data_IF_469099823611
#
_entry.id   IF_469099823611
#
_cell.length_a   1.000
_cell.length_b   1.000
_cell.length_c   1.000
_cell.angle_alpha   90.00
_cell.angle_beta   90.00
_cell.angle_gamma   90.00
#
_symmetry.space_group_name_H-M   'P 1'
#
loop_
_entity.id
_entity.type
_entity.pdbx_description
1 polymer ?
#
# COMPACT_ATOMS: atom_id res chain seq x y z
N UNK A 1 51.98 19.56 15.06
CA UNK A 1 50.80 19.80 14.43
C UNK A 1 49.63 18.85 14.94
N UNK A 2 48.75 19.24 15.47
CA UNK A 2 47.51 18.09 16.05
C UNK A 2 46.32 18.43 14.98
N UNK A 3 46.33 17.44 14.81
CA UNK A 3 45.27 16.73 13.73
C UNK A 3 44.08 16.40 14.58
N UNK A 4 43.05 17.38 14.70
CA UNK A 4 41.83 17.25 15.39
C UNK A 4 40.57 16.51 14.34
N UNK A 5 40.55 14.88 14.54
CA UNK A 5 39.29 14.53 13.79
C UNK A 5 38.27 15.32 14.26
N UNK A 6 37.70 15.84 13.75
CA UNK A 6 36.30 16.05 14.04
C UNK A 6 35.25 14.93 13.71
N UNK A 7 35.00 14.61 14.98
CA UNK A 7 33.45 13.59 14.87
C UNK A 7 32.55 13.72 14.58
N UNK A 8 31.95 13.57 13.12
CA UNK A 8 31.27 13.47 12.55
C UNK A 8 30.10 12.98 13.88
N UNK A 9 29.19 13.52 13.78
CA UNK A 9 27.97 12.73 15.08
C UNK A 9 27.00 11.49 14.01
N UNK A 10 27.46 10.73 13.96
CA UNK A 10 26.02 9.75 13.19
C UNK A 10 24.86 9.78 13.44
N UNK A 11 24.36 10.18 12.51
CA UNK A 11 22.89 10.92 12.73
C UNK A 11 22.55 9.73 12.72
N UNK A 12 21.15 9.53 14.43
CA UNK A 12 20.61 8.62 14.82
C UNK A 12 19.39 8.82 14.67
N UNK A 13 18.66 9.58 13.64
CA UNK A 13 17.35 9.27 12.97
C UNK A 13 16.94 8.11 12.69
N UNK A 14 16.31 7.33 13.24
CA UNK A 14 15.17 6.03 12.39
C UNK A 14 14.34 6.70 11.29
N UNK A 15 14.97 5.32 10.08
CA UNK A 15 14.52 5.14 9.03
C UNK A 15 12.62 5.36 9.41
N UNK A 16 12.06 4.78 10.64
CA UNK A 16 10.75 5.35 10.70
C UNK A 16 10.50 6.81 11.18
N UNK A 17 11.38 6.98 11.71
CA UNK A 17 11.21 8.73 12.07
C UNK A 17 11.60 9.53 11.01
N UNK A 18 12.12 9.43 9.82
CA UNK A 18 12.26 9.57 8.76
C UNK A 18 11.00 9.67 8.10
N UNK A 19 10.37 8.85 7.71
CA UNK A 19 9.21 8.36 6.59
C UNK A 19 8.14 8.99 7.28
N UNK A 20 7.70 9.10 8.99
CA UNK A 20 6.70 9.60 9.29
C UNK A 20 6.93 11.33 9.54
N UNK A 21 8.27 12.18 9.53
CA UNK A 21 8.35 13.76 9.12
C UNK A 21 7.99 13.84 7.76
N UNK A 22 7.93 13.05 6.78
CA UNK A 22 7.76 13.04 5.70
C UNK A 22 6.25 12.80 5.30
N UNK A 23 5.85 12.04 6.01
CA UNK A 23 4.60 12.10 5.72
C UNK A 23 4.17 13.47 6.24
N UNK A 24 4.38 13.89 7.87
CA UNK A 24 3.99 14.93 8.53
C UNK A 24 3.92 16.33 7.51
N UNK A 25 5.27 16.33 7.20
CA UNK A 25 5.41 17.88 5.69
C UNK A 25 4.27 17.47 4.77
N UNK A 26 4.31 16.39 4.29
CA UNK A 26 3.39 15.89 3.30
C UNK A 26 2.00 16.82 3.57
N UNK A 27 1.43 16.23 4.54
CA UNK A 27 -0.15 16.55 4.46
C UNK A 27 -0.52 17.92 5.51
N UNK A 28 1.17 18.82 5.97
CA UNK A 28 0.97 20.23 6.17
C UNK A 28 1.01 20.99 4.66
N UNK A 29 0.98 20.25 3.35
CA UNK A 29 1.57 20.45 2.04
C UNK A 29 3.24 20.92 2.25
N UNK A 30 3.77 21.30 2.57
CA UNK A 30 5.23 21.14 2.79
C UNK A 30 5.80 20.74 2.09
N UNK A 31 5.68 19.93 0.70
CA UNK A 31 6.16 18.77 -0.55
C UNK A 31 7.82 19.12 -0.75
N UNK A 32 8.48 20.09 -0.13
CA UNK A 32 9.59 20.39 0.04
C UNK A 32 10.35 19.37 1.04
N UNK A 33 9.95 20.07 2.25
CA UNK A 33 10.07 19.70 3.55
C UNK A 33 9.96 17.97 3.59
N UNK A 34 8.80 17.46 2.61
CA UNK A 34 8.56 15.81 2.99
C UNK A 34 9.93 15.57 1.83
N UNK A 35 10.11 16.22 0.64
CA UNK A 35 10.83 15.60 -0.32
C UNK A 35 12.26 15.49 0.20
N UNK A 36 12.85 16.40 1.18
CA UNK A 36 13.87 16.47 1.67
C UNK A 36 14.33 15.47 2.98
N UNK A 37 13.24 14.79 3.79
CA UNK A 37 13.20 14.09 4.62
C UNK A 37 13.11 12.93 4.04
N UNK A 38 12.42 12.61 2.99
CA UNK A 38 12.61 11.00 2.07
C UNK A 38 13.94 11.19 1.46
N UNK A 39 15.02 12.08 1.09
CA UNK A 39 15.84 11.74 0.47
C UNK A 39 17.34 11.22 1.38
N UNK A 40 16.91 11.57 3.06
CA UNK A 40 17.74 10.90 3.96
C UNK A 40 17.12 9.28 4.39
N UNK A 41 15.62 8.87 3.97
CA UNK A 41 15.22 7.70 4.23
C UNK A 41 15.50 6.92 3.17
N UNK A 42 15.86 7.51 2.14
CA UNK A 42 15.99 6.52 0.95
C UNK A 42 17.54 6.66 1.18
N UNK A 43 18.50 6.78 1.97
CA UNK A 43 19.67 6.13 2.13
C UNK A 43 19.80 4.77 3.07
N UNK A 44 18.79 4.51 3.82
CA UNK A 44 18.51 3.53 4.54
C UNK A 44 18.31 2.37 3.87
N UNK A 45 19.19 0.87 4.33
CA UNK A 45 18.73 -0.08 3.87
C UNK A 45 16.98 -0.60 3.66
N UNK A 46 16.19 -0.37 4.55
CA UNK A 46 14.66 -0.24 5.00
C UNK A 46 14.12 -0.06 3.93
N UNK A 47 13.91 1.28 2.95
CA UNK A 47 13.81 1.76 2.02
C UNK A 47 13.14 0.59 0.92
N UNK A 48 11.57 0.72 0.80
CA UNK A 48 10.75 -0.25 -0.15
C UNK A 48 10.33 0.58 -1.46
N UNK A 49 9.98 0.24 -2.39
CA UNK A 49 9.04 0.42 -3.60
C UNK A 49 8.36 1.69 -3.73
N UNK A 50 7.67 1.56 -2.14
CA UNK A 50 6.35 2.33 -2.12
C UNK A 50 6.98 3.89 -1.32
N UNK A 51 8.25 3.54 -0.72
CA UNK A 51 8.77 4.93 -0.27
C UNK A 51 9.98 5.63 -1.49
N UNK A 52 10.17 5.04 -2.22
CA UNK A 52 10.83 5.81 -3.77
C UNK A 52 9.83 6.20 -4.70
N UNK A 53 8.39 5.66 -4.46
CA UNK A 53 7.47 6.61 -4.99
C UNK A 53 7.00 7.10 -4.55
N UNK A 54 6.61 7.62 -2.91
CA UNK A 54 6.03 8.53 -2.33
C UNK A 54 7.29 9.74 -2.57
N UNK A 55 8.49 9.54 -1.91
CA UNK A 55 9.71 10.44 -2.44
C UNK A 55 9.73 11.01 -3.69
N UNK A 56 9.04 10.67 -5.05
CA UNK A 56 9.10 10.98 -6.46
C UNK A 56 8.07 11.93 -6.38
N UNK A 57 6.59 11.49 -6.05
CA UNK A 57 5.42 12.14 -5.65
C UNK A 57 5.91 13.61 -4.55
N UNK A 58 6.54 13.27 -3.34
CA UNK A 58 6.80 14.75 -3.05
C UNK A 58 7.24 15.66 -3.77
N UNK A 59 8.39 15.25 -5.06
CA UNK A 59 9.22 15.96 -5.06
C UNK A 59 8.78 16.45 -6.26
N UNK A 60 7.71 16.40 -7.17
CA UNK A 60 7.02 16.56 -8.09
C UNK A 60 6.01 17.43 -7.56
N UNK A 61 5.29 17.48 -6.24
CA UNK A 61 4.98 18.57 -5.98
C UNK A 61 5.37 19.53 -5.55
N UNK A 62 7.16 19.46 -4.93
CA UNK A 62 7.96 20.31 -4.86
C UNK A 62 8.36 21.04 -5.73
N UNK A 63 7.47 20.83 -6.94
CA UNK A 63 8.32 21.26 -8.55
C UNK A 63 9.66 20.60 -8.70
N UNK A 64 10.48 20.25 -7.99
CA UNK A 64 11.59 19.65 -8.12
C UNK A 64 11.51 18.15 -9.42
N UNK A 65 11.33 18.74 -10.39
CA UNK A 65 11.34 17.47 -11.87
C UNK A 65 12.26 16.78 -11.59
N UNK A 66 12.98 17.26 -11.58
CA UNK A 66 14.66 16.18 -12.47
C UNK A 66 14.76 14.97 -10.68
N UNK A 67 14.90 15.43 -9.36
CA UNK A 67 14.58 15.01 -8.60
C UNK A 67 13.27 13.71 -8.39
N UNK A 68 12.42 14.43 -9.08
CA UNK A 68 11.35 13.38 -9.48
C UNK A 68 11.23 12.26 -10.15
N UNK A 69 12.40 12.62 -10.89
CA UNK A 69 12.47 11.36 -12.25
C UNK A 69 13.73 10.61 -11.57
N UNK A 70 14.78 11.11 -11.01
CA UNK A 70 16.13 10.59 -10.59
C UNK A 70 15.57 9.56 -9.64
N UNK A 71 14.44 10.00 -8.91
CA UNK A 71 13.75 8.64 -8.12
C UNK A 71 13.00 7.58 -8.85
N UNK A 72 11.89 8.11 -9.64
CA UNK A 72 11.19 7.34 -10.30
C UNK A 72 12.39 6.23 -11.22
N UNK A 73 12.95 6.76 -11.71
CA UNK A 73 14.21 6.05 -12.57
C UNK A 73 14.58 4.81 -11.12
N UNK A 74 15.21 5.39 -10.00
CA UNK A 74 15.75 4.40 -9.43
C UNK A 74 14.89 3.52 -8.66
N UNK A 75 13.45 3.93 -8.84
CA UNK A 75 12.43 3.04 -8.22
C UNK A 75 12.52 1.53 -9.34
N UNK A 76 12.29 2.07 -10.51
CA UNK A 76 12.36 1.00 -11.80
C UNK A 76 13.67 0.22 -11.93
N UNK A 77 14.56 0.90 -11.57
CA UNK A 77 16.03 -0.11 -11.22
C UNK A 77 16.17 -1.02 -10.61
N UNK A 78 15.71 -0.63 -9.20
CA UNK A 78 15.96 -1.35 -8.02
C UNK A 78 14.75 -2.23 -7.60
N UNK A 79 13.18 -2.19 -8.40
CA UNK A 79 12.31 -3.16 -8.13
C UNK A 79 12.22 -3.47 -9.57
N UNK A 80 12.65 -4.69 -10.40
CA UNK A 80 12.13 -4.52 -11.81
C UNK A 80 10.73 -5.29 -12.04
N UNK A 81 9.96 -5.13 -10.50
CA UNK A 81 8.71 -5.72 -11.04
C UNK A 81 8.13 -4.76 -10.41
N UNK A 82 8.10 -3.59 -9.99
CA UNK A 82 7.31 -2.60 -9.63
C UNK A 82 6.80 -2.22 -10.88
N UNK A 83 5.14 -1.46 -10.51
CA UNK A 83 4.73 -0.58 -11.07
C UNK A 83 3.45 0.36 -10.69
N UNK A 84 2.56 0.90 -11.03
CA UNK A 84 1.21 1.13 -10.68
C UNK A 84 0.37 1.26 -11.76
N UNK A 85 -1.14 0.53 -11.64
CA UNK A 85 -2.12 0.75 -11.93
C UNK A 85 -2.80 2.18 -12.41
N UNK A 86 -2.61 2.81 -11.13
CA UNK A 86 -3.12 4.21 -11.16
C UNK A 86 -1.60 5.41 -11.93
N UNK A 87 -1.29 5.26 -11.77
CA UNK A 87 0.12 6.01 -12.31
C UNK A 87 -0.53 7.46 -13.20
N UNK A 88 -1.29 6.93 -14.13
CA UNK A 88 -1.64 7.76 -14.94
C UNK A 88 -2.65 8.69 -14.71
N UNK A 89 -3.45 8.79 -13.31
CA UNK A 89 -4.36 9.29 -12.64
C UNK A 89 -3.70 9.83 -11.18
N UNK A 90 -2.42 9.39 -11.23
CA UNK A 90 -1.65 10.10 -9.78
C UNK A 90 -1.48 12.04 -9.37
N UNK A 91 -2.53 12.49 -8.81
CA UNK A 91 -2.90 13.57 -8.94
C UNK A 91 -1.11 14.22 -8.54
N UNK A 92 -0.31 13.59 -7.80
CA UNK A 92 0.99 14.25 -7.53
C UNK A 92 1.90 13.80 -8.37
N UNK A 93 1.96 12.85 -9.31
CA UNK A 93 2.77 13.23 -10.85
C UNK A 93 2.63 14.58 -12.20
N UNK A 94 1.21 14.60 -11.79
CA UNK A 94 0.58 15.29 -13.17
C UNK A 94 1.69 16.96 -13.79
N UNK A 95 2.20 17.39 -12.90
CA UNK A 95 3.23 18.22 -13.33
C UNK A 95 4.59 17.32 -14.21
N UNK A 96 4.48 16.15 -13.99
CA UNK A 96 5.58 15.67 -14.84
C UNK A 96 5.17 15.39 -16.04
N UNK A 97 3.94 15.33 -16.67
CA UNK A 97 3.42 14.87 -17.22
C UNK A 97 3.76 15.37 -19.11
N UNK A 98 3.65 16.59 -18.71
CA UNK A 98 4.17 17.28 -19.87
C UNK A 98 5.69 17.09 -20.42
N UNK A 99 6.97 16.20 -19.69
CA UNK A 99 7.89 16.53 -19.34
C UNK A 99 8.41 15.49 -20.46
N UNK A 100 9.10 15.66 -21.50
CA UNK A 100 9.30 14.51 -22.26
C UNK A 100 10.02 12.78 -21.67
N UNK A 101 10.49 13.17 -20.51
CA UNK A 101 10.77 11.82 -19.47
C UNK A 101 9.66 10.70 -19.13
N UNK A 102 8.49 11.43 -19.14
CA UNK A 102 7.19 10.92 -18.68
C UNK A 102 6.77 10.01 -19.22
N UNK A 103 6.78 10.19 -21.25
CA UNK A 103 6.19 9.18 -21.94
C UNK A 103 7.16 8.16 -21.87
N UNK A 104 8.31 8.12 -22.14
CA UNK A 104 9.23 6.23 -21.53
C UNK A 104 9.13 6.14 -20.39
N UNK A 105 8.97 6.52 -19.53
CA UNK A 105 8.58 6.18 -18.14
C UNK A 105 7.25 5.70 -17.66
N UNK A 106 6.32 5.88 -18.56
CA UNK A 106 5.16 5.61 -18.19
C UNK A 106 5.01 4.12 -19.25
N UNK A 107 4.90 4.18 -20.23
CA UNK A 107 5.39 3.23 -21.26
C UNK A 107 6.25 2.16 -20.29
N UNK A 108 7.35 2.48 -19.81
CA UNK A 108 8.06 1.07 -19.39
C UNK A 108 7.16 0.72 -17.99
N UNK A 109 6.06 1.14 -17.33
CA UNK A 109 5.58 0.57 -16.17
C UNK A 109 4.30 0.33 -16.91
N UNK A 110 3.99 0.73 -18.38
CA UNK A 110 2.84 0.03 -18.61
C UNK A 110 3.00 -0.99 -19.04
N UNK A 111 4.17 -2.04 -19.95
CA UNK A 111 4.70 -2.79 -20.23
C UNK A 111 4.88 -3.85 -19.13
N UNK A 112 5.57 -3.37 -17.96
CA UNK A 112 5.60 -4.53 -17.07
C UNK A 112 4.32 -4.73 -16.37
N UNK A 113 3.45 -3.91 -16.23
CA UNK A 113 1.96 -4.16 -15.81
C UNK A 113 1.46 -5.11 -16.51
N UNK A 114 1.83 -4.83 -17.86
CA UNK A 114 1.13 -5.59 -19.15
C UNK A 114 1.80 -7.54 -18.76
N UNK A 115 3.01 -7.32 -19.40
CA UNK A 115 3.72 -8.37 -18.55
C UNK A 115 3.22 -9.16 -17.50
N UNK A 116 3.40 -8.85 -16.40
CA UNK A 116 3.10 -8.97 -14.90
C UNK A 116 1.51 -9.81 -14.65
N UNK A 117 0.60 -8.99 -15.38
CA UNK A 117 -0.77 -9.01 -14.87
C UNK A 117 -0.95 -10.03 -15.85
N UNK A 118 -0.74 -10.54 -17.02
CA UNK A 118 -0.96 -11.17 -18.17
C UNK A 118 -0.78 -12.86 -17.84
N UNK A 119 -0.46 -13.13 -16.52
CA UNK A 119 -0.34 -14.15 -15.76
C UNK A 119 -2.00 -14.54 -14.78
N UNK A 120 -2.67 -13.35 -14.36
CA UNK A 120 -3.42 -13.31 -13.78
C UNK A 120 -4.61 -13.81 -14.11
N UNK A 121 -5.75 -14.26 -13.63
CA UNK A 121 -6.90 -13.89 -13.57
C UNK A 121 -8.01 -12.85 -13.69
N UNK A 122 -7.72 -12.56 -14.36
CA UNK A 122 -8.38 -10.91 -14.50
C UNK A 122 -9.65 -10.79 -14.03
N UNK A 123 -10.83 -11.23 -14.57
CA UNK A 123 -12.12 -11.28 -14.06
C UNK A 123 -12.07 -11.24 -12.02
N UNK A 124 -11.27 -12.26 -11.98
CA UNK A 124 -11.30 -12.43 -10.30
C UNK A 124 -10.22 -11.26 -9.81
N UNK A 125 -9.10 -11.12 -10.27
CA UNK A 125 -8.19 -10.05 -10.02
C UNK A 125 -9.37 -8.09 -9.99
N UNK A 126 -10.02 -8.33 -10.91
CA UNK A 126 -10.57 -6.68 -11.08
C UNK A 126 -11.92 -6.91 -9.97
N UNK A 127 -12.71 -8.45 -9.76
CA UNK A 127 -13.17 -8.33 -8.24
C UNK A 127 -12.91 -8.11 -7.10
N UNK A 128 -11.80 -9.06 -6.77
CA UNK A 128 -11.18 -8.66 -6.06
C UNK A 128 -10.93 -7.00 -5.53
N UNK A 129 -10.31 -6.50 -6.44
CA UNK A 129 -9.84 -5.33 -6.28
C UNK A 129 -10.92 -3.90 -6.07
N UNK A 130 -12.21 -4.78 -6.99
CA UNK A 130 -13.07 -3.79 -6.55
C UNK A 130 -14.39 -3.83 -5.02
N UNK A 131 -13.53 -5.35 -4.58
CA UNK A 131 -14.20 -5.42 -3.11
C UNK A 131 -13.60 -4.95 -1.82
N UNK A 132 -11.80 -4.81 -2.37
CA UNK A 132 -11.01 -3.94 -1.36
C UNK A 132 -11.82 -2.50 -1.82
N UNK A 133 -11.73 -2.05 -2.76
CA UNK A 133 -12.04 -0.46 -2.49
C UNK A 133 -13.30 -0.12 -2.15
N UNK A 134 -14.69 -1.32 -2.02
CA UNK A 134 -15.83 -1.09 -1.36
C UNK A 134 -15.57 -1.18 0.08
N UNK A 135 -15.32 -2.23 0.33
CA UNK A 135 -14.52 -2.36 1.78
C UNK A 135 -14.07 -0.84 2.55
N UNK A 136 -12.94 -0.58 1.75
CA UNK A 136 -11.98 0.73 2.57
C UNK A 136 -12.77 2.16 2.44
N UNK A 137 -13.50 2.57 1.44
CA UNK A 137 -14.35 3.34 1.07
C UNK A 137 -15.50 3.85 1.98
N UNK A 138 -16.19 2.89 2.18
CA UNK A 138 -17.02 2.86 3.50
C UNK A 138 -16.76 2.78 4.84
N UNK A 139 -15.45 2.31 4.70
CA UNK A 139 -15.17 2.64 6.25
C UNK A 139 -14.46 3.92 6.59
N UNK A 140 -14.03 4.59 5.47
CA UNK A 140 -13.46 5.52 5.35
C UNK A 140 -14.68 7.03 5.63
N UNK A 141 -15.46 6.65 4.96
CA UNK A 141 -17.12 7.62 4.79
C UNK A 141 -17.36 7.41 5.90
N UNK A 142 -17.42 6.59 7.07
CA UNK A 142 -18.03 5.70 8.27
C UNK A 142 -17.44 6.96 9.20
N UNK A 143 -16.29 6.26 9.05
CA UNK A 143 -15.29 7.13 10.15
C UNK A 143 -14.94 8.78 9.91
N UNK A 144 -15.16 9.47 9.26
CA UNK A 144 -15.21 10.82 8.92
C UNK A 144 -16.97 11.41 9.62
N UNK A 145 -18.01 10.42 9.32
CA UNK A 145 -19.05 10.88 9.55
C UNK A 145 -19.15 10.70 11.52
N UNK A 146 -18.62 9.62 11.93
CA UNK A 146 -18.24 9.57 13.44
C UNK A 146 -17.81 10.64 14.01
N UNK A 147 -16.47 10.75 13.39
CA UNK A 147 -16.25 12.06 14.35
C UNK A 147 -16.61 13.15 14.23
N UNK A 148 -17.18 13.24 13.02
CA UNK A 148 -17.80 14.70 12.51
C UNK A 148 -19.29 14.90 12.99
N UNK A 149 -20.01 13.31 14.10
CA UNK A 149 -21.16 12.86 14.70
C UNK A 149 -22.21 13.19 13.90
N UNK A 150 -22.20 12.60 12.38
CA UNK A 150 -22.85 13.54 11.61
C UNK A 150 -23.94 12.36 11.37
N UNK A 151 -24.91 12.68 10.84
CA UNK A 151 -26.42 12.16 11.05
C UNK A 151 -26.82 10.85 10.53
N UNK A 152 -26.16 10.75 8.82
CA UNK A 152 -25.83 9.43 8.43
C UNK A 152 -24.68 8.29 8.78
N UNK A 153 -24.68 8.88 10.12
CA UNK A 153 -23.26 7.43 10.50
C UNK A 153 -24.02 6.41 10.38
N UNK A 154 -25.24 6.16 11.13
CA UNK A 154 -25.86 4.90 10.49
C UNK A 154 -26.52 4.85 9.69
N UNK A 155 -26.17 5.29 8.56
CA UNK A 155 -26.60 4.93 7.37
C UNK A 155 -25.62 3.65 6.76
N UNK A 156 -24.65 4.47 7.12
CA UNK A 156 -23.16 4.03 6.51
C UNK A 156 -22.47 3.02 7.01
N UNK A 157 -22.97 3.26 8.84
CA UNK A 157 -22.70 1.58 9.46
C UNK A 157 -23.38 0.63 9.18
N UNK A 158 -25.06 0.15 8.72
CA UNK A 158 -25.74 -0.32 8.24
C UNK A 158 -25.24 -0.83 6.81
N UNK A 159 -25.02 -0.10 5.96
CA UNK A 159 -24.48 -0.38 4.67
C UNK A 159 -22.82 -1.07 4.28
N UNK A 160 -21.90 -0.18 5.86
CA UNK A 160 -20.44 -1.45 6.12
C UNK A 160 -21.08 -2.93 6.16
N UNK A 161 -21.77 -2.88 7.29
CA UNK A 161 -22.05 -4.29 7.39
C UNK A 161 -22.74 -5.53 6.53
N UNK A 162 -23.69 -4.72 5.42
CA UNK A 162 -24.43 -5.14 4.31
C UNK A 162 -23.36 -6.10 3.52
N UNK A 163 -21.94 -4.69 3.46
CA UNK A 163 -20.78 -4.89 2.40
C UNK A 163 -20.07 -6.34 3.33
N UNK A 164 -19.93 -6.15 4.24
CA UNK A 164 -19.10 -7.06 5.06
C UNK A 164 -19.33 -8.63 4.99
N UNK A 165 -21.18 -8.43 4.97
CA UNK A 165 -21.73 -10.17 4.59
C UNK A 165 -22.01 -10.30 3.32
N UNK A 166 -21.74 -9.15 1.91
CA UNK A 166 -21.88 -10.13 0.73
C UNK A 166 -20.12 -10.26 0.44
N UNK A 167 -19.30 -9.65 0.42
CA UNK A 167 -17.78 -10.19 0.76
C UNK A 167 -17.40 -11.05 1.34
N UNK A 168 -17.79 -11.40 2.25
CA UNK A 168 -17.70 -12.51 3.24
C UNK A 168 -18.30 -13.97 2.45
N UNK A 169 -19.30 -13.72 1.45
CA UNK A 169 -19.91 -15.17 1.38
C UNK A 169 -19.34 -15.16 -0.07
N UNK A 170 -18.78 -14.10 -0.86
CA UNK A 170 -17.58 -13.94 -2.05
C UNK A 170 -16.43 -14.97 -1.38
N UNK A 171 -15.70 -14.52 -0.81
CA UNK A 171 -14.84 -15.31 -0.28
C UNK A 171 -14.74 -16.62 -0.11
N UNK A 172 -15.88 -16.81 1.19
CA UNK A 172 -16.43 -18.34 1.67
C UNK A 172 -16.52 -18.91 0.58
N UNK A 173 -17.30 -18.88 -0.73
CA UNK A 173 -17.27 -19.06 -2.31
C UNK A 173 -16.54 -19.74 -3.17
N UNK A 174 -14.94 -18.47 -2.68
CA UNK A 174 -14.38 -18.59 -3.56
C UNK A 174 -13.16 -20.05 -3.08
N UNK A 175 -13.13 -19.50 -1.54
CA UNK A 175 -12.39 -20.63 -0.54
C UNK A 175 -12.62 -22.04 -0.97
N UNK A 176 -14.26 -22.55 -0.62
CA UNK A 176 -14.69 -23.22 -0.82
C UNK A 176 -14.21 -24.57 -2.33
N UNK A 177 -14.41 -23.29 -3.68
CA UNK A 177 -14.38 -23.89 -4.95
C UNK A 177 -12.89 -24.21 -4.92
N UNK A 178 -11.78 -23.25 -4.63
CA UNK A 178 -10.50 -23.20 -5.07
C UNK A 178 -9.45 -22.56 -4.21
N UNK A 179 -9.33 -22.85 -2.75
CA UNK A 179 -8.54 -22.57 -1.47
C UNK A 179 -8.26 -21.54 -1.74
N UNK A 180 -6.91 -21.50 -1.06
CA UNK A 180 -6.13 -20.36 -1.58
C UNK A 180 -5.30 -20.10 -2.68
N UNK A 181 -5.85 -18.85 -3.46
CA UNK A 181 -5.07 -18.23 -4.48
C UNK A 181 -3.91 -17.19 -3.99
N UNK A 182 -2.43 -17.70 -5.10
CA UNK A 182 -1.41 -16.98 -4.28
C UNK A 182 -1.40 -15.57 -5.24
N UNK A 183 -0.46 -14.54 -5.10
CA UNK A 183 0.10 -13.63 -5.90
C UNK A 183 0.56 -14.01 -7.78
N UNK A 184 0.50 -15.13 -7.27
CA UNK A 184 0.72 -15.68 -9.12
C UNK A 184 -0.11 -15.76 -9.73
N UNK A 185 -1.57 -15.66 -9.13
CA UNK A 185 -2.87 -15.76 -9.90
C UNK A 185 -3.66 -14.71 -9.80
N UNK A 186 -3.56 -13.85 -8.71
CA UNK A 186 -4.36 -13.15 -8.50
C UNK A 186 -3.61 -11.50 -7.83
N UNK A 187 -2.48 -11.64 -8.23
CA UNK A 187 -1.60 -10.49 -7.51
C UNK A 187 -1.51 -9.74 -6.27
N UNK A 188 -1.18 -8.72 -5.99
CA UNK A 188 -1.90 -7.99 -4.83
C UNK A 188 -3.35 -8.01 -4.48
N UNK A 189 -4.16 -8.58 -5.03
CA UNK A 189 -5.51 -8.64 -4.41
C UNK A 189 -5.68 -10.09 -3.68
N UNK A 190 -4.72 -10.29 -2.91
CA UNK A 190 -4.40 -11.44 -1.92
C UNK A 190 -4.73 -10.08 -0.63
N UNK A 191 -4.69 -9.61 -0.35
CA UNK A 191 -4.70 -8.37 0.20
C UNK A 191 -6.53 -8.30 0.32
N UNK A 192 -7.07 -8.23 -0.46
CA UNK A 192 -8.80 -7.74 -0.23
C UNK A 192 -9.17 -9.37 0.34
N UNK A 193 -8.83 -10.87 0.25
CA UNK A 193 -8.97 -11.70 0.85
C UNK A 193 -8.71 -11.55 2.54
N UNK A 194 -7.49 -10.87 2.68
CA UNK A 194 -6.97 -10.85 3.85
C UNK A 194 -7.96 -9.80 4.93
N UNK A 195 -8.24 -8.88 3.91
CA UNK A 195 -9.00 -7.38 4.69
C UNK A 195 -10.27 -8.42 5.40
N UNK A 196 -11.46 -9.11 4.42
CA UNK A 196 -12.71 -9.57 4.55
C UNK A 196 -12.27 -10.46 5.83
N UNK A 197 -11.32 -11.29 5.35
CA UNK A 197 -10.93 -12.35 6.94
C UNK A 197 -11.11 -11.34 8.03
N UNK A 198 -10.62 -10.29 8.11
CA UNK A 198 -10.60 -9.26 9.60
C UNK A 198 -12.29 -9.30 10.15
N UNK A 199 -13.31 -9.27 9.35
CA UNK A 199 -14.77 -9.31 9.46
C UNK A 199 -15.20 -10.55 9.82
N UNK A 200 -14.69 -11.58 9.64
CA UNK A 200 -15.82 -12.73 10.11
C UNK A 200 -15.55 -12.90 11.82
N UNK A 201 -15.77 -14.13 12.50
CA UNK A 201 -16.24 -14.16 13.98
C UNK A 201 -14.56 -15.15 14.19
N UNK A 202 -14.34 -15.62 15.66
CA UNK A 202 -13.68 -16.24 16.15
C UNK A 202 -13.20 -17.79 15.22
N UNK A 203 -13.83 -18.61 14.87
CA UNK A 203 -13.98 -19.76 14.31
C UNK A 203 -13.35 -19.67 12.81
N UNK A 204 -13.78 -18.47 11.84
CA UNK A 204 -12.84 -18.11 11.14
C UNK A 204 -11.52 -17.70 10.89
N UNK A 205 -11.55 -16.99 12.16
CA UNK A 205 -9.93 -16.74 12.03
C UNK A 205 -9.46 -17.80 12.42
N UNK A 206 -9.82 -18.62 12.78
CA UNK A 206 -9.02 -19.93 13.56
C UNK A 206 -8.80 -20.64 12.76
N UNK A 207 -9.68 -21.09 11.42
CA UNK A 207 -9.47 -21.63 9.92
C UNK A 207 -8.23 -20.92 9.19
N UNK A 208 -8.46 -19.40 9.10
CA UNK A 208 -8.16 -19.16 7.97
C UNK A 208 -6.08 -18.81 8.44
N UNK A 209 -6.43 -18.80 9.93
CA UNK A 209 -4.88 -18.36 10.64
C UNK A 209 -3.92 -19.04 9.71
N UNK A 210 -3.72 -20.37 9.70
CA UNK A 210 -2.77 -21.73 9.24
C UNK A 210 -2.42 -21.40 7.68
N UNK A 211 -3.52 -20.87 7.10
CA UNK A 211 -3.28 -20.67 5.42
C UNK A 211 -2.33 -19.29 5.21
N UNK A 212 -3.26 -17.99 6.05
CA UNK A 212 -2.44 -16.74 5.94
C UNK A 212 -0.61 -16.84 6.39
N UNK A 213 -0.62 -18.00 7.65
CA UNK A 213 0.87 -18.14 8.20
C UNK A 213 1.27 -18.67 6.49
N UNK A 214 1.12 -19.75 6.06
CA UNK A 214 1.39 -20.15 4.99
C UNK A 214 1.52 -19.19 3.62
N UNK A 215 0.27 -18.73 3.40
CA UNK A 215 0.52 -17.28 2.35
C UNK A 215 1.85 -16.48 2.52
N UNK A 216 1.87 -15.83 3.57
CA UNK A 216 3.38 -15.49 4.29
C UNK A 216 4.51 -15.87 4.00
N UNK A 217 4.41 -17.19 4.57
CA UNK A 217 6.20 -18.08 3.85
C UNK A 217 6.56 -17.84 2.36
N UNK A 218 4.75 -18.13 1.49
CA UNK A 218 4.98 -17.91 0.08
C UNK A 218 5.05 -16.65 -0.48
N UNK A 219 5.39 -15.15 0.53
CA UNK A 219 5.47 -14.20 0.30
C UNK A 219 3.74 -13.72 -0.84
N UNK A 220 2.69 -14.71 -0.36
CA UNK A 220 1.37 -13.88 -0.75
C UNK A 220 0.73 -13.23 -0.15
N UNK A 221 1.77 -13.22 1.37
CA UNK A 221 0.71 -12.47 2.32
C UNK A 221 1.91 -11.39 3.33
N UNK A 222 2.01 -10.60 3.93
CA UNK A 222 3.05 -9.71 4.78
C UNK A 222 2.80 -10.06 5.67
N UNK A 223 4.32 -10.49 6.75
CA UNK A 223 4.39 -11.04 8.28
C UNK A 223 3.20 -10.13 9.31
N UNK A 224 3.03 -8.67 8.79
CA UNK A 224 2.19 -7.83 9.40
C UNK A 224 0.84 -8.05 9.28
N UNK A 225 0.29 -8.13 7.82
CA UNK A 225 -0.80 -8.92 7.89
C UNK A 225 -1.29 -10.27 8.63
N UNK A 226 -0.27 -11.25 8.84
CA UNK A 226 -0.63 -12.23 9.78
C UNK A 226 -1.00 -12.24 11.04
N UNK A 227 0.39 -11.01 11.69
CA UNK A 227 -0.20 -10.50 13.11
C UNK A 227 -0.81 -9.78 13.55
N UNK A 228 -1.82 -9.16 12.47
CA UNK A 228 -3.10 -8.26 12.56
C UNK A 228 -3.77 -9.48 12.95
N UNK A 229 -3.97 -10.99 12.10
CA UNK A 229 -4.83 -11.78 12.81
C UNK A 229 -5.36 -12.39 13.82
N UNK A 230 -3.87 -12.92 14.24
CA UNK A 230 -3.25 -13.59 15.82
C UNK A 230 -3.56 -12.33 16.77
N UNK A 231 -3.58 -11.05 16.62
CA UNK A 231 -3.94 -9.91 17.46
C UNK A 231 -5.21 -10.25 17.96
N UNK A 232 -6.12 -9.83 17.06
CA UNK A 232 -7.28 -10.09 16.80
C UNK A 232 -7.81 -11.22 17.46
N UNK A 233 -7.76 -12.60 16.90
CA UNK A 233 -7.33 -13.75 18.27
C UNK A 233 -7.69 -13.70 19.44
N UNK A 234 -6.29 -12.80 19.69
CA UNK A 234 -5.85 -12.78 21.31
C UNK A 234 -7.06 -12.14 21.80
N UNK A 235 -7.09 -10.77 21.32
CA UNK A 235 -8.15 -9.61 22.28
C UNK A 235 -9.43 -10.33 21.82
N UNK A 236 -10.25 -11.00 21.29
CA UNK A 236 -11.46 -11.35 21.20
C UNK A 236 -11.29 -12.89 21.94
N UNK A 237 -10.60 -13.58 22.31
CA UNK A 237 -10.53 -15.35 23.43
C UNK A 237 -10.68 -14.63 24.79
N UNK A 238 -10.21 -13.26 25.29
CA UNK A 238 -10.81 -12.93 26.48
C UNK A 238 -11.94 -12.33 27.07
#
# INVERSE_FOLDING_TARGET
MVVVFAAQAADTTSFRSLTHSADSCYMAGDYAGASAFFAEALKRPEACAANYYNAACCAARAGETDTAFSRLNRLMQQFPDWYSRSLDSDADLLSLHSDPRWEPFATACKERQTRIESAYEHPLYEQLHAIWNEDQSIRQRYVQAYYANAPEKDSLNREMLRLDTLHMHFVDSLYTARGWLGKKQIGDATSAIWIVVQHYGMDKWQQYLPVFRKAAEQGDLTPQQVQLLEQRIQQYSK
#
